data_IF_898868341129
#
_entry.id   IF_898868341129
#
_cell.length_a   1.000
_cell.length_b   1.000
_cell.length_c   1.000
_cell.angle_alpha   90.00
_cell.angle_beta   90.00
_cell.angle_gamma   90.00
#
_symmetry.space_group_name_H-M   'P 1'
#
loop_
_entity.id
_entity.type
_entity.pdbx_description
1 polymer ?
#
# COMPACT_ATOMS: atom_id res chain seq x y z
N UNK A 1 4.02 -28.24 -20.46
CA UNK A 1 5.36 -26.82 -19.77
C UNK A 1 4.54 -25.81 -19.12
N UNK A 2 3.83 -26.11 -17.83
CA UNK A 2 3.53 -25.55 -16.88
C UNK A 2 4.07 -23.96 -16.60
N UNK A 3 3.59 -22.56 -17.34
CA UNK A 3 4.58 -21.73 -17.09
C UNK A 3 3.84 -21.04 -15.86
N UNK A 4 5.07 -21.35 -15.15
CA UNK A 4 4.63 -20.70 -13.80
C UNK A 4 4.76 -19.48 -13.38
N UNK A 5 3.67 -18.78 -13.00
CA UNK A 5 2.61 -17.81 -12.73
C UNK A 5 3.74 -17.20 -11.70
N UNK A 6 5.24 -17.31 -11.29
CA UNK A 6 5.74 -16.68 -10.26
C UNK A 6 6.38 -15.23 -10.86
N UNK A 7 5.99 -15.07 -11.83
CA UNK A 7 6.65 -13.92 -12.79
C UNK A 7 6.45 -12.49 -12.59
N UNK A 8 5.51 -12.33 -11.73
CA UNK A 8 4.20 -11.23 -11.73
C UNK A 8 4.48 -10.22 -10.21
N UNK A 9 4.70 -10.80 -9.53
CA UNK A 9 4.52 -10.34 -8.18
C UNK A 9 6.03 -9.67 -7.58
N UNK A 10 7.03 -9.81 -7.90
CA UNK A 10 7.87 -9.00 -7.69
C UNK A 10 8.56 -8.16 -9.65
N UNK A 11 7.57 -8.15 -10.02
CA UNK A 11 7.89 -7.40 -11.44
C UNK A 11 8.05 -5.85 -11.45
N UNK A 12 7.08 -5.51 -9.93
CA UNK A 12 6.97 -4.21 -10.63
C UNK A 12 6.88 -3.83 -8.42
N UNK A 13 8.16 -2.99 -7.65
CA UNK A 13 8.26 -2.57 -6.76
C UNK A 13 7.01 -2.14 -5.95
N UNK A 14 6.97 -2.39 -4.60
CA UNK A 14 6.09 -1.97 -3.93
C UNK A 14 6.31 -0.67 -3.92
N UNK A 15 5.01 0.49 -3.81
CA UNK A 15 5.26 1.98 -4.22
C UNK A 15 5.05 2.71 -2.73
N UNK A 16 5.66 2.78 -2.29
CA UNK A 16 5.94 3.61 -0.78
C UNK A 16 4.79 5.00 -1.35
N UNK A 17 3.62 4.96 -0.02
CA UNK A 17 2.14 5.48 -0.17
C UNK A 17 1.55 5.94 1.15
N UNK A 18 0.79 7.53 1.25
CA UNK A 18 0.00 7.37 2.59
C UNK A 18 -1.25 6.68 2.65
N UNK A 19 -1.43 6.55 3.52
CA UNK A 19 -2.32 5.83 3.90
C UNK A 19 -4.45 6.97 3.05
N UNK A 20 -4.00 7.81 3.14
CA UNK A 20 -4.75 8.80 2.57
C UNK A 20 -5.04 9.00 0.97
N UNK A 21 -4.17 8.24 0.26
CA UNK A 21 -3.87 8.42 -0.46
C UNK A 21 -4.44 6.85 -1.76
N UNK A 22 -4.86 5.77 -0.85
CA UNK A 22 -5.72 4.83 -0.95
C UNK A 22 -6.96 5.10 -1.04
N UNK A 23 -7.10 6.41 -0.77
CA UNK A 23 -8.60 6.65 -0.63
C UNK A 23 -9.24 6.89 -2.36
N UNK A 24 -8.66 7.72 -3.07
CA UNK A 24 -8.68 8.33 -3.99
C UNK A 24 -8.11 6.97 -4.85
N UNK A 25 -8.13 6.13 -4.93
CA UNK A 25 -7.32 5.09 -5.85
C UNK A 25 -8.47 4.37 -6.73
N UNK A 26 -8.32 4.17 -8.01
CA UNK A 26 -9.18 3.99 -9.19
C UNK A 26 -8.83 2.22 -9.79
N UNK A 27 -9.65 1.22 -9.68
CA UNK A 27 -9.69 0.19 -10.52
C UNK A 27 -9.30 0.18 -11.94
N UNK A 28 -8.09 -0.10 -12.46
CA UNK A 28 -8.31 -0.03 -13.88
C UNK A 28 -8.78 -1.24 -14.18
N UNK A 29 -9.76 -1.53 -14.22
CA UNK A 29 -10.59 -2.87 -14.57
C UNK A 29 -10.24 -2.56 -16.07
N UNK A 30 -9.48 -3.18 -16.87
CA UNK A 30 -9.42 -3.86 -18.47
C UNK A 30 -9.96 -4.29 -19.06
N UNK A 31 -11.24 -3.94 -19.93
CA UNK A 31 -12.22 -4.40 -19.97
C UNK A 31 -11.95 -5.41 -21.32
N UNK A 32 -10.80 -5.71 -21.33
CA UNK A 32 -10.02 -6.18 -22.97
C UNK A 32 -10.22 -7.91 -22.87
N UNK A 33 -11.22 -8.40 -22.97
CA UNK A 33 -11.43 -9.88 -22.78
C UNK A 33 -11.04 -10.41 -23.91
N UNK A 34 -9.70 -9.61 -24.85
CA UNK A 34 -9.03 -10.34 -25.90
C UNK A 34 -7.71 -11.20 -25.63
N UNK A 35 -7.22 -11.52 -24.91
CA UNK A 35 -5.54 -12.56 -24.46
C UNK A 35 -6.07 -13.08 -23.17
N UNK A 36 -5.68 -14.26 -22.61
CA UNK A 36 -5.85 -14.89 -21.29
C UNK A 36 -4.70 -14.74 -20.64
N UNK A 37 -4.76 -13.28 -20.30
CA UNK A 37 -3.37 -12.93 -19.66
C UNK A 37 -3.95 -12.27 -17.99
N UNK A 38 -3.16 -13.48 -17.16
CA UNK A 38 -3.96 -13.26 -16.10
C UNK A 38 -3.88 -11.79 -15.41
N UNK A 39 -5.36 -11.55 -15.50
CA UNK A 39 -5.96 -10.44 -14.67
C UNK A 39 -5.11 -9.89 -13.41
N UNK A 40 -4.34 -9.48 -13.21
CA UNK A 40 -3.53 -8.35 -12.42
C UNK A 40 -4.26 -7.65 -12.08
N UNK A 41 -5.20 -6.90 -10.93
CA UNK A 41 -5.60 -5.90 -10.69
C UNK A 41 -4.71 -4.99 -10.27
N UNK A 42 -4.79 -3.85 -11.71
CA UNK A 42 -4.25 -2.53 -11.59
C UNK A 42 -4.88 -1.58 -10.74
N UNK A 43 -4.22 -1.05 -10.03
CA UNK A 43 -4.99 0.15 -8.83
C UNK A 43 -3.89 1.38 -9.65
N UNK A 44 -4.70 2.47 -9.99
CA UNK A 44 -4.25 3.99 -10.05
C UNK A 44 -4.60 5.09 -9.20
N UNK A 45 -3.38 5.15 -8.67
CA UNK A 45 -3.29 6.13 -7.65
C UNK A 45 -2.64 7.58 -8.25
N UNK A 46 -3.44 8.55 -8.01
CA UNK A 46 -2.74 10.00 -7.93
C UNK A 46 -2.17 10.71 -7.29
N UNK A 47 -0.64 10.84 -7.91
CA UNK A 47 0.39 11.15 -7.11
C UNK A 47 0.40 12.42 -7.93
N UNK A 48 0.99 13.46 -6.61
CA UNK A 48 1.45 14.63 -6.42
C UNK A 48 2.73 15.16 -6.25
N UNK A 49 3.53 15.79 -7.14
CA UNK A 49 4.77 16.40 -6.68
C UNK A 49 4.65 17.21 -5.78
N UNK A 50 5.45 17.32 -4.43
CA UNK A 50 5.47 18.31 -3.48
C UNK A 50 5.94 19.48 -3.58
N UNK A 51 7.35 19.47 -4.99
CA UNK A 51 7.78 20.25 -4.85
C UNK A 51 7.56 21.26 -6.40
N UNK A 52 7.25 20.66 -7.50
CA UNK A 52 6.59 21.04 -8.50
C UNK A 52 5.07 21.47 -8.32
N UNK A 53 4.17 20.26 -7.80
CA UNK A 53 2.83 20.74 -7.99
C UNK A 53 2.19 19.71 -9.07
N UNK A 54 2.79 19.01 -9.65
CA UNK A 54 2.55 18.60 -11.06
C UNK A 54 2.00 17.05 -10.39
N UNK A 55 0.69 16.52 -11.47
CA UNK A 55 0.14 15.38 -10.95
C UNK A 55 0.01 14.03 -11.89
N UNK A 56 0.45 13.26 -11.33
CA UNK A 56 -0.05 11.81 -12.34
C UNK A 56 -0.75 10.76 -12.04
N UNK A 57 -1.21 10.24 -12.92
CA UNK A 57 -1.87 8.73 -12.35
C UNK A 57 -0.91 7.70 -12.81
N UNK A 58 -0.43 7.30 -11.38
CA UNK A 58 0.33 5.81 -11.40
C UNK A 58 -0.10 4.70 -11.29
N UNK A 59 0.13 3.79 -11.80
CA UNK A 59 0.05 2.24 -11.59
C UNK A 59 0.78 1.60 -10.57
N UNK A 60 -0.16 1.52 -9.41
CA UNK A 60 0.58 0.41 -8.37
C UNK A 60 -0.41 -0.70 -8.53
N UNK A 61 0.64 -1.99 -8.34
CA UNK A 61 -0.08 -3.12 -7.63
C UNK A 61 0.51 -3.58 -6.30
N UNK A 62 1.64 -3.26 -5.78
CA UNK A 62 1.97 -3.54 -4.24
C UNK A 62 2.10 -2.14 -3.59
N UNK A 63 1.62 -2.17 -2.37
CA UNK A 63 2.07 -1.05 -1.81
C UNK A 63 2.95 -1.24 -0.70
N UNK A 64 3.26 0.08 -0.25
CA UNK A 64 4.48 0.00 1.29
C UNK A 64 3.80 1.06 1.86
N UNK A 65 3.18 0.67 3.02
CA UNK A 65 2.58 1.57 3.90
C UNK A 65 3.37 1.53 5.66
N UNK A 66 3.55 2.63 6.18
CA UNK A 66 4.11 2.52 7.39
C UNK A 66 2.80 3.57 8.32
N UNK A 67 2.98 3.07 9.65
CA UNK A 67 2.16 2.93 10.52
C UNK A 67 1.80 2.84 11.75
N UNK A 68 1.06 3.24 12.72
CA UNK A 68 0.20 2.79 14.16
C UNK A 68 -0.70 1.82 13.92
N UNK A 69 -0.85 0.94 14.25
CA UNK A 69 -2.01 0.00 14.21
C UNK A 69 -2.79 0.77 15.85
N UNK A 70 -3.84 1.28 14.61
CA UNK A 70 -5.09 1.83 15.78
C UNK A 70 -6.00 0.85 16.54
N UNK A 71 -6.43 0.25 15.47
CA UNK A 71 -7.12 -0.91 16.15
C UNK A 71 -6.88 -2.08 15.53
N UNK A 72 -7.37 -3.24 16.73
CA UNK A 72 -7.06 -4.96 16.02
C UNK A 72 -8.96 -5.35 15.79
N UNK A 73 -9.42 -5.61 14.97
CA UNK A 73 -10.96 -5.68 14.98
C UNK A 73 -11.27 -7.48 15.20
N UNK A 74 -9.92 -8.01 14.70
CA UNK A 74 -10.19 -9.55 14.52
C UNK A 74 -8.84 -9.96 14.41
N UNK A 75 -8.16 -11.40 14.75
CA UNK A 75 -6.77 -12.16 14.21
C UNK A 75 -6.87 -11.88 13.12
N UNK A 76 -7.38 -11.59 11.99
CA UNK A 76 -7.26 -11.43 10.71
C UNK A 76 -7.26 -9.83 9.91
N UNK A 77 -8.16 -8.86 10.97
CA UNK A 77 -8.18 -7.59 10.13
C UNK A 77 -7.70 -6.46 11.33
N UNK A 78 -6.73 -5.70 10.94
CA UNK A 78 -6.28 -4.47 11.65
C UNK A 78 -6.35 -3.19 10.83
N UNK A 79 -6.52 -1.90 11.69
CA UNK A 79 -6.70 -0.60 11.40
C UNK A 79 -5.58 0.10 11.59
N UNK A 80 -4.55 0.49 10.29
CA UNK A 80 -3.44 0.66 10.45
C UNK A 80 -3.67 2.29 10.12
N UNK A 81 -3.52 3.66 11.04
CA UNK A 81 -3.07 5.07 10.82
C UNK A 81 -1.71 5.47 10.38
N UNK A 82 -1.12 6.14 9.58
CA UNK A 82 0.17 6.66 9.07
C UNK A 82 0.15 8.11 9.66
N UNK A 83 0.99 8.60 9.47
CA UNK A 83 1.47 10.12 9.76
C UNK A 83 0.42 11.35 9.24
N UNK A 84 0.00 10.74 7.83
CA UNK A 84 -0.64 11.58 7.23
C UNK A 84 -2.30 11.70 7.67
N UNK A 85 -2.73 11.12 8.62
CA UNK A 85 -4.12 11.08 9.57
C UNK A 85 -4.71 9.97 8.55
N UNK A 86 -4.48 9.22 7.85
CA UNK A 86 -4.90 8.40 7.02
C UNK A 86 -5.13 7.13 7.21
N UNK A 87 -6.40 6.14 7.15
CA UNK A 87 -6.43 4.94 7.99
C UNK A 87 -7.01 4.16 7.13
N UNK A 88 -6.25 3.03 7.06
CA UNK A 88 -6.66 1.95 6.34
C UNK A 88 -6.71 0.55 6.90
N UNK A 89 -7.48 -0.85 6.37
CA UNK A 89 -8.20 -1.73 6.91
C UNK A 89 -6.82 -2.87 6.33
N UNK A 90 -6.45 -3.75 7.31
CA UNK A 90 -5.30 -4.60 6.65
C UNK A 90 -6.03 -5.79 6.95
N UNK A 91 -6.08 -6.95 6.16
CA UNK A 91 -5.96 -7.87 6.23
C UNK A 91 -4.91 -9.05 6.13
N UNK A 92 -4.71 -9.47 7.25
CA UNK A 92 -3.95 -10.66 7.81
C UNK A 92 -4.44 -12.41 7.39
N UNK A 93 -5.10 -12.70 6.29
CA UNK A 93 -5.99 -13.67 6.40
C UNK A 93 -4.83 -15.02 5.94
N UNK A 94 -3.28 -14.62 5.12
CA UNK A 94 -2.73 -15.43 4.77
C UNK A 94 -1.48 -15.14 5.37
N UNK A 95 -1.61 -14.36 7.15
CA UNK A 95 -0.48 -13.70 7.78
C UNK A 95 -0.92 -14.94 9.06
N UNK A 96 0.88 -15.59 9.51
CA UNK A 96 0.81 -15.65 10.66
C UNK A 96 0.25 -15.18 11.81
N UNK A 97 -0.30 -16.13 12.60
CA UNK A 97 -1.01 -15.22 13.78
C UNK A 97 0.78 -14.39 14.76
N UNK A 98 0.96 -13.44 15.38
CA UNK A 98 1.95 -13.19 15.86
C UNK A 98 1.32 -12.18 16.92
N UNK A 99 2.19 -12.24 17.94
CA UNK A 99 1.95 -11.81 19.51
C UNK A 99 1.82 -10.22 19.74
N UNK A 100 2.68 -9.29 18.43
CA UNK A 100 3.08 -7.97 18.54
C UNK A 100 2.25 -7.52 17.61
N UNK A 101 1.34 -7.88 17.53
CA UNK A 101 0.11 -7.37 16.65
C UNK A 101 -0.88 -6.99 17.52
N UNK A 102 -0.46 -5.45 17.83
CA UNK A 102 -1.54 -5.43 18.87
C UNK A 102 -1.18 -3.48 18.94
N UNK A 103 -2.50 -3.06 19.58
CA UNK A 103 -2.58 -1.37 19.39
C UNK A 103 -1.79 -0.83 19.72
N UNK A 104 -1.36 0.18 19.05
CA UNK A 104 -0.18 1.40 19.43
C UNK A 104 0.93 0.81 18.76
N UNK A 105 1.26 -0.60 18.15
CA UNK A 105 2.29 -1.05 17.75
C UNK A 105 2.33 0.18 16.44
N UNK A 106 3.70 0.68 16.05
CA UNK A 106 4.46 1.13 14.81
C UNK A 106 4.52 -0.08 14.12
N UNK A 107 4.58 -0.38 12.75
CA UNK A 107 4.45 -1.42 11.91
C UNK A 107 5.11 -0.95 10.17
N UNK A 108 5.59 -1.77 9.71
CA UNK A 108 5.21 -1.43 8.41
C UNK A 108 4.32 -2.54 7.93
N UNK A 109 4.23 -1.93 6.80
CA UNK A 109 3.25 -3.23 5.93
C UNK A 109 3.33 -3.06 4.37
N UNK A 110 3.39 -4.23 3.70
CA UNK A 110 3.35 -4.44 2.23
C UNK A 110 2.19 -5.45 2.12
N UNK A 111 1.62 -4.91 1.00
CA UNK A 111 0.28 -5.70 0.75
C UNK A 111 -0.20 -5.12 -0.65
N UNK A 112 -1.15 -5.75 -1.24
CA UNK A 112 -1.99 -5.80 -2.43
C UNK A 112 -3.28 -4.50 -2.20
N UNK A 113 -3.56 -4.28 -2.89
CA UNK A 113 -4.82 -3.06 -2.86
C UNK A 113 -5.82 -4.29 -3.38
N UNK A 114 -7.00 -4.17 -2.52
CA UNK A 114 -8.06 -5.34 -2.76
C UNK A 114 -9.62 -3.94 -2.92
N UNK A 115 -9.24 -2.83 -2.30
CA UNK A 115 -10.40 -2.34 -2.15
C UNK A 115 -10.10 -0.65 -2.10
N UNK A 116 -10.36 0.40 -2.78
CA UNK A 116 -9.99 1.75 -2.44
C UNK A 116 -11.70 2.59 -2.09
N UNK A 117 -12.38 2.15 -1.01
CA UNK A 117 -13.56 2.73 -0.82
C UNK A 117 -13.30 3.53 0.29
N UNK A 118 -14.04 4.34 0.99
CA UNK A 118 -14.01 4.92 2.50
C UNK A 118 -12.79 4.62 3.28
N UNK A 119 -12.54 3.87 3.80
CA UNK A 119 -11.91 2.70 4.53
C UNK A 119 -10.64 1.85 3.47
N UNK A 120 -9.93 1.97 2.79
CA UNK A 120 -9.48 1.15 1.83
C UNK A 120 -8.96 -0.07 2.81
N UNK A 121 -8.85 -1.16 1.76
CA UNK A 121 -8.74 -2.24 2.25
C UNK A 121 -7.35 -3.27 1.27
N UNK A 122 -6.41 -3.12 2.22
CA UNK A 122 -5.24 -3.88 1.96
C UNK A 122 -5.15 -5.46 2.38
N UNK A 123 -4.46 -6.60 1.45
CA UNK A 123 -4.07 -7.87 1.92
C UNK A 123 -2.65 -7.73 2.46
N UNK A 124 -2.25 -8.29 3.46
CA UNK A 124 -1.01 -8.12 4.08
C UNK A 124 -0.14 -9.16 3.24
N UNK A 125 1.24 -9.48 2.91
CA UNK A 125 1.82 -10.11 1.75
C UNK A 125 3.36 -10.00 3.43
N UNK A 126 3.19 -8.71 3.63
CA UNK A 126 4.72 -8.90 4.67
C UNK A 126 3.93 -7.52 5.60
N UNK A 127 4.32 -8.15 6.93
CA UNK A 127 4.71 -6.93 7.84
C UNK A 127 5.60 -7.17 8.71
N UNK A 128 6.30 -6.34 9.40
CA UNK A 128 6.78 -5.59 9.88
C UNK A 128 7.28 -4.65 11.92
N UNK A 129 7.11 -5.16 12.58
CA UNK A 129 7.35 -4.65 13.66
C UNK A 129 8.46 -3.48 13.46
N UNK A 130 8.14 -2.24 13.68
CA UNK A 130 9.36 -1.31 13.61
C UNK A 130 9.52 -0.50 15.04
N UNK A 131 10.48 0.33 15.77
CA UNK A 131 10.32 0.95 17.17
C UNK A 131 9.84 2.17 16.63
N UNK A 132 8.96 2.47 18.13
CA UNK A 132 7.83 3.28 17.70
C UNK A 132 8.86 4.99 18.06
N UNK A 133 9.79 5.12 17.21
CA UNK A 133 10.39 6.30 17.18
C UNK A 133 9.80 7.65 16.37
N UNK A 134 9.72 8.96 16.86
CA UNK A 134 9.18 10.01 16.23
C UNK A 134 9.95 9.86 14.95
N UNK A 135 11.28 10.15 14.96
CA UNK A 135 12.22 10.22 13.89
C UNK A 135 11.63 9.38 12.89
N UNK A 136 11.31 7.48 12.90
CA UNK A 136 10.94 7.21 11.73
C UNK A 136 9.39 7.50 11.36
N UNK A 137 8.86 7.73 12.15
CA UNK A 137 7.48 8.08 11.85
C UNK A 137 7.66 10.02 10.78
N UNK A 138 8.69 10.91 10.81
CA UNK A 138 9.18 11.65 10.08
C UNK A 138 9.60 10.90 8.83
N UNK A 139 10.52 10.45 8.80
CA UNK A 139 11.42 9.76 8.10
C UNK A 139 10.33 8.75 7.07
N UNK A 140 9.57 8.38 7.18
CA UNK A 140 8.42 7.89 6.49
C UNK A 140 7.86 8.99 5.78
N UNK A 141 7.03 9.81 6.36
CA UNK A 141 6.95 11.12 5.62
C UNK A 141 7.61 11.78 4.24
N UNK A 142 8.74 11.92 4.63
CA UNK A 142 9.80 12.60 4.16
C UNK A 142 10.01 11.06 2.81
N UNK A 143 10.16 10.17 3.26
CA UNK A 143 10.54 8.83 2.15
C UNK A 143 9.39 8.86 1.01
N UNK A 144 7.94 8.52 1.54
CA UNK A 144 7.22 8.98 0.48
C UNK A 144 6.83 10.12 -0.49
N UNK A 145 7.27 11.35 0.25
CA UNK A 145 7.05 12.53 -0.45
C UNK A 145 8.22 12.73 -1.63
N UNK A 146 9.37 12.06 -1.60
CA UNK A 146 10.96 12.43 -2.27
C UNK A 146 10.16 11.16 -3.52
N UNK A 147 9.79 9.73 -2.78
CA UNK A 147 9.42 9.12 -4.27
C UNK A 147 8.74 9.69 -5.27
N UNK A 148 7.47 10.66 -4.49
CA UNK A 148 6.70 11.05 -4.84
C UNK A 148 6.87 12.27 -6.31
N UNK A 149 7.78 13.04 -5.45
CA UNK A 149 8.47 14.13 -6.35
C UNK A 149 9.31 13.34 -8.09
N UNK A 150 9.89 12.36 -6.88
CA UNK A 150 10.83 11.76 -8.43
C UNK A 150 9.70 10.81 -9.48
N UNK A 151 8.96 10.28 -8.99
CA UNK A 151 8.06 9.68 -10.24
C UNK A 151 7.05 10.41 -10.70
N UNK A 152 6.66 11.66 -10.56
CA UNK A 152 6.02 12.45 -10.93
C UNK A 152 7.17 13.83 -12.05
N UNK A 153 8.18 13.75 -11.76
CA UNK A 153 9.56 14.21 -12.21
C UNK A 153 9.79 13.32 -13.64
N UNK A 154 9.85 11.92 -13.24
CA UNK A 154 10.34 11.26 -14.31
C UNK A 154 9.27 10.53 -15.45
N UNK A 155 8.10 11.00 -15.25
CA UNK A 155 6.80 10.81 -16.29
C UNK A 155 6.39 11.96 -17.07
#
# INVERSE_FOLDING_TARGET
MQLDCVSDFFSVPATKLFCRQLKDCRNSRSTDFSRGENQCERWIVPLRSFITGREINYCVHTVWLQGNILHVINDSHVILKDVSGGIVKISLVSFPVTDWIQQGVYCSVIGTVVSSSQTPLIQAIKMTKLDNSLNLQILWEWEVKDLADQLCNDA
#
